data_IF_319548009478
#
_entry.id   IF_319548009478
#
_cell.length_a   1.000
_cell.length_b   1.000
_cell.length_c   1.000
_cell.angle_alpha   90.00
_cell.angle_beta   90.00
_cell.angle_gamma   90.00
#
_symmetry.space_group_name_H-M   'P 1'
#
loop_
_entity.id
_entity.type
_entity.pdbx_description
1 polymer ?
#
# COMPACT_ATOMS: atom_id res chain seq x y z
N UNK A 1 20.93 5.00 21.48
CA UNK A 1 21.31 3.97 22.20
C UNK A 1 22.58 3.11 21.47
N UNK A 2 23.44 2.50 22.26
CA UNK A 2 24.91 1.94 21.15
C UNK A 2 24.32 0.72 19.70
N UNK A 3 25.42 0.70 19.29
CA UNK A 3 24.98 -0.55 17.89
C UNK A 3 24.66 -1.36 18.21
N UNK A 4 24.90 -1.97 18.90
CA UNK A 4 24.85 -3.39 19.34
C UNK A 4 22.95 -3.12 20.10
N UNK A 5 23.39 -2.50 21.23
CA UNK A 5 21.98 -2.53 21.82
C UNK A 5 20.60 -2.34 20.99
N UNK A 6 20.65 -1.29 20.37
CA UNK A 6 19.33 -1.15 19.38
C UNK A 6 19.14 -2.72 17.94
N UNK A 7 20.35 -3.42 17.59
CA UNK A 7 20.35 -4.48 16.81
C UNK A 7 19.80 -5.46 17.88
N UNK A 8 20.10 -5.33 18.71
CA UNK A 8 19.55 -6.95 19.47
C UNK A 8 18.16 -6.64 20.50
N UNK A 9 18.13 -5.43 20.19
CA UNK A 9 16.20 -5.07 20.56
C UNK A 9 15.86 -5.17 19.58
N UNK A 10 15.69 -5.28 18.52
CA UNK A 10 14.98 -5.36 17.34
C UNK A 10 15.46 -7.04 16.89
N UNK A 11 16.07 -7.69 17.01
CA UNK A 11 16.25 -9.21 17.11
C UNK A 11 15.51 -9.78 18.41
N UNK A 12 15.04 -9.68 19.56
CA UNK A 12 14.43 -10.03 20.51
C UNK A 12 12.93 -9.41 20.26
N UNK A 13 12.16 -8.20 19.64
CA UNK A 13 11.18 -7.96 18.99
C UNK A 13 10.19 -8.54 18.16
N UNK A 14 11.37 -8.86 17.27
CA UNK A 14 11.24 -9.82 16.11
C UNK A 14 10.67 -11.33 16.56
N UNK A 15 11.68 -11.85 17.67
CA UNK A 15 11.24 -12.97 18.34
C UNK A 15 9.88 -13.04 18.77
N UNK A 16 9.71 -12.13 19.73
CA UNK A 16 8.47 -12.21 20.46
C UNK A 16 7.54 -11.70 19.00
N UNK A 17 7.55 -10.89 18.42
CA UNK A 17 6.45 -11.11 16.98
C UNK A 17 5.99 -12.62 16.41
N UNK A 18 7.32 -13.69 16.36
CA UNK A 18 7.28 -14.71 15.98
C UNK A 18 6.52 -15.67 16.86
N UNK A 19 6.76 -15.69 18.24
CA UNK A 19 6.31 -16.33 19.32
C UNK A 19 4.38 -16.37 19.49
N UNK A 20 4.45 -14.56 19.04
CA UNK A 20 2.61 -14.31 19.56
C UNK A 20 1.79 -14.79 18.12
N UNK A 21 2.78 -15.18 17.34
CA UNK A 21 1.45 -15.33 16.13
C UNK A 21 1.23 -17.23 16.36
N UNK A 22 -0.05 -16.93 16.06
CA UNK A 22 -1.10 -17.94 16.35
C UNK A 22 -0.90 -19.53 15.67
N UNK A 23 -0.33 -19.27 14.34
CA UNK A 23 -0.43 -20.73 13.41
C UNK A 23 0.79 -20.83 12.95
N UNK A 24 1.11 -22.12 12.23
CA UNK A 24 1.86 -22.27 11.71
C UNK A 24 2.75 -21.65 10.74
N UNK A 25 1.81 -21.56 9.72
CA UNK A 25 1.53 -20.79 8.52
C UNK A 25 2.22 -19.54 8.96
N UNK A 26 1.58 -18.81 9.32
CA UNK A 26 2.07 -16.97 10.04
C UNK A 26 3.38 -17.09 10.76
N UNK A 27 3.80 -18.20 11.09
CA UNK A 27 5.04 -18.28 11.77
C UNK A 27 6.09 -18.52 10.63
N UNK A 28 5.84 -19.45 9.68
CA UNK A 28 6.78 -19.97 8.64
C UNK A 28 6.75 -18.28 8.00
N UNK A 29 5.97 -17.63 7.60
CA UNK A 29 5.12 -16.31 6.82
C UNK A 29 6.47 -15.31 7.46
N UNK A 30 6.51 -15.03 8.67
CA UNK A 30 7.17 -14.15 9.55
C UNK A 30 8.34 -14.34 9.61
N UNK A 31 9.08 -15.69 9.83
CA UNK A 31 10.33 -15.95 9.54
C UNK A 31 10.91 -15.83 7.94
N UNK A 32 10.14 -15.92 6.96
CA UNK A 32 10.10 -15.45 5.26
C UNK A 32 10.51 -14.06 5.25
N UNK A 33 9.65 -13.33 5.93
CA UNK A 33 9.75 -11.74 5.64
C UNK A 33 11.05 -11.50 6.31
N UNK A 34 11.42 -12.00 7.28
CA UNK A 34 12.76 -11.28 8.55
C UNK A 34 14.04 -12.44 7.92
N UNK A 35 14.16 -12.05 6.99
CA UNK A 35 15.78 -12.65 6.27
C UNK A 35 16.69 -11.75 6.96
N UNK A 36 17.69 -12.05 6.92
CA UNK A 36 19.76 -11.40 7.21
C UNK A 36 19.04 -10.04 6.64
N UNK A 37 18.63 -10.19 5.68
CA UNK A 37 18.73 -8.97 4.76
C UNK A 37 18.21 -7.80 5.12
N UNK A 38 16.41 -7.97 5.57
CA UNK A 38 15.44 -7.72 5.90
C UNK A 38 15.73 -6.96 7.46
N UNK A 39 16.46 -7.55 8.16
CA UNK A 39 16.92 -7.04 9.35
C UNK A 39 17.96 -6.07 9.49
N UNK A 40 19.31 -6.25 8.42
CA UNK A 40 20.21 -5.05 8.11
C UNK A 40 19.39 -4.02 7.92
N UNK A 41 18.38 -3.92 6.63
CA UNK A 41 17.80 -3.01 5.85
C UNK A 41 16.54 -2.16 7.45
N UNK A 42 16.32 -3.14 8.06
CA UNK A 42 15.15 -2.64 9.31
C UNK A 42 15.99 -1.57 10.39
N UNK A 43 17.00 -2.08 10.21
CA UNK A 43 18.51 -1.51 11.41
C UNK A 43 19.04 -0.37 10.44
N UNK A 44 18.86 -0.55 9.47
CA UNK A 44 19.47 0.97 8.44
C UNK A 44 18.45 1.84 8.82
N UNK A 45 17.12 2.21 8.21
CA UNK A 45 15.89 2.79 8.80
C UNK A 45 16.26 3.05 10.23
N UNK A 46 16.69 2.46 11.28
CA UNK A 46 16.49 2.66 12.73
C UNK A 46 17.50 3.55 12.75
N UNK A 47 18.61 3.25 12.16
CA UNK A 47 19.83 4.14 12.46
C UNK A 47 19.60 5.75 11.93
N UNK A 48 18.90 5.91 10.33
CA UNK A 48 18.54 7.27 9.48
C UNK A 48 17.23 7.67 10.65
N UNK A 49 16.53 7.04 11.68
CA UNK A 49 16.02 7.89 12.52
C UNK A 49 14.24 7.89 11.78
N UNK A 50 14.39 7.04 11.26
CA UNK A 50 12.85 6.63 10.26
C UNK A 50 12.17 5.87 11.07
N UNK A 51 12.15 4.99 11.55
CA UNK A 51 11.38 4.19 12.57
C UNK A 51 12.43 3.93 13.85
N UNK A 52 12.02 3.07 14.78
CA UNK A 52 12.53 3.35 16.24
C UNK A 52 12.26 1.87 17.03
N UNK A 53 10.97 1.81 16.64
CA UNK A 53 10.84 0.39 17.07
C UNK A 53 9.80 -0.54 16.01
N UNK A 54 9.36 -1.80 16.21
CA UNK A 54 8.68 -2.24 15.66
C UNK A 54 7.49 -2.87 16.56
N UNK A 55 6.14 -3.10 16.14
CA UNK A 55 5.08 -2.87 17.23
C UNK A 55 4.45 -4.08 16.65
N UNK A 56 3.51 -4.13 16.06
CA UNK A 56 2.72 -5.47 15.96
C UNK A 56 2.28 -5.58 14.30
N UNK A 57 2.27 -7.22 13.81
CA UNK A 57 1.70 -7.34 12.16
C UNK A 57 0.63 -6.47 12.11
N UNK A 58 0.67 -5.15 11.10
CA UNK A 58 -1.01 -5.05 10.92
C UNK A 58 -1.48 -5.83 9.66
N UNK A 59 -0.92 -6.29 8.42
CA UNK A 59 -1.68 -7.22 7.26
C UNK A 59 -0.36 -8.27 7.22
N UNK A 60 -1.18 -9.47 7.04
CA UNK A 60 -0.01 -10.48 6.24
C UNK A 60 -0.22 -10.62 5.11
N UNK A 61 0.03 -10.58 3.82
CA UNK A 61 -0.62 -10.82 2.21
C UNK A 61 0.65 -11.68 1.44
N UNK A 62 0.27 -12.38 0.42
CA UNK A 62 0.83 -12.68 -0.58
C UNK A 62 2.19 -12.01 -1.05
N UNK A 63 2.48 -10.57 -0.67
CA UNK A 63 3.27 -10.24 -1.60
C UNK A 63 4.23 -9.14 -0.47
N UNK A 64 3.76 -9.11 0.42
CA UNK A 64 4.21 -8.66 1.79
C UNK A 64 3.27 -8.75 2.88
N UNK A 65 4.31 -7.96 3.80
CA UNK A 65 3.79 -7.84 5.10
C UNK A 65 4.20 -6.26 5.67
N UNK A 66 2.76 -5.99 5.97
CA UNK A 66 2.96 -4.43 7.05
C UNK A 66 2.81 -4.92 8.24
N UNK A 67 3.74 -3.71 9.05
CA UNK A 67 4.00 -3.92 10.48
C UNK A 67 3.66 -2.07 11.30
N UNK A 68 3.27 -2.03 11.94
CA UNK A 68 2.90 -1.06 12.86
C UNK A 68 4.36 -0.57 13.57
N UNK A 69 4.64 0.00 13.79
CA UNK A 69 6.49 1.09 13.97
C UNK A 69 5.93 2.25 14.61
N UNK A 70 6.76 2.56 15.40
CA UNK A 70 7.06 3.94 15.69
C UNK A 70 8.41 4.71 15.40
N UNK A 71 8.15 6.22 14.97
CA UNK A 71 9.26 7.06 14.86
C UNK A 71 10.39 7.48 15.96
N UNK A 72 11.33 7.96 15.81
CA UNK A 72 11.80 7.95 17.00
C UNK A 72 10.85 9.10 18.06
N UNK A 73 10.27 9.30 17.77
CA UNK A 73 9.08 10.81 18.21
C UNK A 73 7.93 10.23 18.76
N UNK A 74 7.96 8.99 18.96
CA UNK A 74 6.92 7.83 19.37
C UNK A 74 5.99 7.60 18.63
N UNK A 75 5.61 8.87 17.20
CA UNK A 75 4.63 8.18 16.41
C UNK A 75 4.54 7.59 15.31
N UNK A 76 3.59 6.86 15.18
CA UNK A 76 3.20 5.53 14.79
C UNK A 76 3.11 5.89 12.99
N UNK A 77 3.80 5.03 12.39
CA UNK A 77 4.18 4.66 11.04
C UNK A 77 4.49 3.31 10.61
N UNK A 78 4.02 3.31 9.29
CA UNK A 78 3.12 1.73 8.98
C UNK A 78 4.99 1.34 8.06
N UNK A 79 5.71 0.06 8.43
CA UNK A 79 6.31 -0.12 7.50
C UNK A 79 6.10 -1.72 6.65
N UNK A 80 5.99 -1.03 5.18
CA UNK A 80 5.38 -2.66 4.35
C UNK A 80 7.21 -3.48 3.86
N UNK A 81 6.80 -4.93 4.17
CA UNK A 81 8.08 -5.15 3.80
C UNK A 81 7.66 -5.97 2.34
N UNK A 82 8.16 -6.13 1.48
CA UNK A 82 7.72 -7.42 0.51
C UNK A 82 8.46 -8.39 0.74
N UNK A 83 8.01 -9.52 0.64
CA UNK A 83 8.65 -11.05 0.38
C UNK A 83 9.45 -11.38 -0.78
N UNK A 84 10.71 -11.57 -0.09
CA UNK A 84 11.53 -11.89 -1.56
C UNK A 84 11.42 -13.47 -2.33
N UNK A 85 10.32 -13.88 -2.00
CA UNK A 85 9.79 -14.82 -2.30
C UNK A 85 9.52 -15.38 -3.89
N UNK A 86 9.51 -16.71 -4.43
CA UNK A 86 9.12 -16.88 -5.57
C UNK A 86 7.91 -16.84 -5.85
N UNK A 87 6.85 -17.16 -5.35
CA UNK A 87 5.33 -17.25 -5.40
C UNK A 87 5.04 -15.62 -5.45
N UNK A 88 5.11 -14.64 -4.74
CA UNK A 88 5.14 -13.06 -5.02
C UNK A 88 6.02 -12.67 -6.39
N UNK A 89 7.07 -13.28 -6.50
CA UNK A 89 7.72 -12.96 -8.22
C UNK A 89 6.40 -13.06 -10.09
N UNK A 90 6.04 -14.23 -9.45
CA UNK A 90 4.87 -14.65 -10.38
C UNK A 90 4.02 -14.02 -10.61
N UNK A 91 3.15 -13.32 -9.64
CA UNK A 91 2.15 -12.31 -9.31
C UNK A 91 2.61 -10.93 -10.01
N UNK A 92 3.86 -10.66 -9.41
CA UNK A 92 4.55 -8.80 -9.90
C UNK A 92 4.61 -9.28 -11.54
N UNK A 93 4.73 -10.14 -12.02
CA UNK A 93 5.27 -10.36 -13.69
C UNK A 93 3.81 -9.79 -14.80
N UNK A 94 2.86 -9.83 -14.23
CA UNK A 94 1.81 -9.38 -15.07
C UNK A 94 0.99 -8.22 -14.95
N UNK A 95 1.70 -7.72 -13.80
CA UNK A 95 1.77 -6.29 -13.70
C UNK A 95 2.76 -5.44 -14.23
N UNK A 96 3.94 -5.79 -14.42
CA UNK A 96 5.15 -5.54 -14.95
C UNK A 96 5.04 -5.07 -16.40
N UNK A 97 4.73 -6.13 -17.10
CA UNK A 97 4.07 -6.51 -18.15
C UNK A 97 3.62 -5.16 -19.34
N UNK A 98 4.59 -4.72 -19.87
CA UNK A 98 3.92 -3.62 -20.43
C UNK A 98 4.27 -1.68 -19.63
N UNK A 99 4.63 -1.79 -18.21
CA UNK A 99 5.50 -0.65 -17.58
C UNK A 99 6.69 -0.64 -17.64
N UNK A 100 6.89 0.62 -18.34
CA UNK A 100 8.28 1.01 -19.00
C UNK A 100 9.72 0.95 -18.12
N UNK A 101 8.68 1.51 -16.62
CA UNK A 101 9.67 1.30 -15.99
C UNK A 101 10.55 0.47 -15.38
N UNK A 102 10.22 -0.52 -15.65
CA UNK A 102 10.52 -1.98 -15.82
C UNK A 102 11.88 -2.59 -16.86
N UNK A 103 11.67 -1.90 -18.04
CA UNK A 103 12.54 -2.58 -19.24
C UNK A 103 13.85 -2.67 -18.72
N UNK A 104 14.30 -3.26 -19.35
CA UNK A 104 16.02 -3.15 -19.08
C UNK A 104 16.11 -4.30 -17.32
N UNK A 105 15.36 -4.41 -16.64
CA UNK A 105 15.37 -5.27 -15.80
C UNK A 105 15.17 -6.73 -15.72
N UNK A 106 16.18 -7.65 -16.33
CA UNK A 106 16.00 -9.14 -16.32
C UNK A 106 17.07 -9.27 -15.33
N UNK A 107 17.09 -10.72 -14.91
CA UNK A 107 18.19 -11.82 -14.66
C UNK A 107 18.05 -11.71 -12.77
N UNK A 108 17.58 -10.62 -12.41
CA UNK A 108 17.39 -11.27 -10.85
C UNK A 108 16.14 -10.80 -10.09
N UNK A 109 15.10 -11.84 -9.26
CA UNK A 109 14.14 -11.64 -8.85
C UNK A 109 14.19 -10.57 -7.48
N UNK A 110 15.06 -10.24 -6.88
CA UNK A 110 15.54 -9.73 -5.88
C UNK A 110 15.75 -8.30 -6.60
N UNK A 111 16.08 -8.01 -7.62
CA UNK A 111 16.03 -6.30 -8.47
C UNK A 111 14.64 -6.17 -8.66
N UNK A 112 13.82 -7.31 -9.12
CA UNK A 112 12.66 -6.81 -9.44
C UNK A 112 11.42 -6.48 -8.41
N UNK A 113 11.80 -7.15 -7.29
CA UNK A 113 10.82 -6.75 -6.16
C UNK A 113 11.54 -5.33 -5.27
N UNK A 114 12.96 -5.21 -5.46
CA UNK A 114 13.02 -3.62 -5.20
C UNK A 114 12.83 -2.74 -5.94
N UNK A 115 12.84 -2.78 -7.26
CA UNK A 115 11.92 -2.14 -8.52
C UNK A 115 10.33 -2.01 -7.89
N UNK A 116 9.80 -2.80 -7.44
CA UNK A 116 7.91 -2.94 -7.15
C UNK A 116 8.14 -2.39 -6.08
N UNK A 117 8.64 -2.30 -4.79
CA UNK A 117 8.49 -1.51 -3.81
C UNK A 117 9.14 -0.01 -4.05
N UNK A 118 10.50 -0.31 -4.86
CA UNK A 118 10.59 1.73 -5.35
C UNK A 118 9.12 2.37 -6.09
N UNK A 119 8.55 1.44 -7.08
CA UNK A 119 7.05 1.90 -7.98
C UNK A 119 6.16 1.98 -7.02
N UNK A 120 5.92 0.95 -5.84
CA UNK A 120 4.81 1.21 -4.77
C UNK A 120 5.41 3.12 -3.97
N UNK A 121 6.29 3.17 -3.90
CA UNK A 121 7.04 4.38 -3.27
C UNK A 121 6.73 5.99 -3.84
N UNK A 122 7.19 5.60 -5.39
CA UNK A 122 6.62 6.49 -5.99
C UNK A 122 5.40 6.90 -6.54
N UNK A 123 4.66 6.17 -6.50
CA UNK A 123 3.12 5.86 -6.70
C UNK A 123 2.32 6.57 -5.66
N UNK A 124 2.75 6.24 -4.07
CA UNK A 124 2.30 7.14 -2.94
C UNK A 124 3.10 8.59 -3.30
N UNK A 125 3.94 8.74 -3.19
CA UNK A 125 4.42 10.32 -4.15
C UNK A 125 3.99 11.45 -4.87
N UNK A 126 3.36 10.38 -5.62
CA UNK A 126 2.47 11.15 -7.14
C UNK A 126 1.03 11.68 -6.44
N UNK A 127 0.69 10.29 -6.11
CA UNK A 127 -1.30 10.69 -5.18
C UNK A 127 -1.34 11.69 -4.12
N UNK A 128 0.34 11.31 -2.96
CA UNK A 128 -0.29 12.42 -2.50
C UNK A 128 0.04 13.81 -2.76
N UNK A 129 0.96 13.86 -3.39
CA UNK A 129 1.45 15.44 -4.00
C UNK A 129 0.30 16.06 -4.99
N UNK A 130 -0.39 14.75 -5.58
CA UNK A 130 -1.94 14.81 -6.32
C UNK A 130 -2.87 15.26 -5.43
N UNK A 131 -2.89 15.18 -4.09
CA UNK A 131 -3.59 15.48 -2.68
C UNK A 131 -4.73 14.13 -2.83
N UNK A 132 -4.73 13.31 -3.76
CA UNK A 132 -5.28 12.12 -2.83
C UNK A 132 -5.24 11.47 -1.67
N UNK A 133 -6.07 11.22 -1.02
CA UNK A 133 -5.98 10.26 0.21
C UNK A 133 -5.44 9.06 0.29
N UNK A 134 -3.78 9.37 0.40
CA UNK A 134 -2.94 7.98 0.41
C UNK A 134 -2.23 7.95 1.74
N UNK A 135 -1.30 7.06 2.21
CA UNK A 135 -0.42 7.21 3.06
C UNK A 135 0.44 8.14 2.98
N UNK A 136 0.92 9.26 3.41
CA UNK A 136 1.93 9.80 3.46
C UNK A 136 3.25 8.58 3.21
N UNK A 137 3.85 8.87 2.44
CA UNK A 137 5.31 8.24 2.09
C UNK A 137 6.62 8.81 2.65
N UNK A 138 7.56 8.23 3.24
CA UNK A 138 7.78 8.61 4.31
C UNK A 138 9.92 8.11 3.80
N UNK A 139 9.88 7.07 3.62
CA UNK A 139 10.99 6.66 3.31
C UNK A 139 10.74 5.27 2.29
N UNK A 140 11.89 5.06 1.35
CA UNK A 140 12.58 3.50 0.75
C UNK A 140 13.56 3.31 1.07
N UNK A 141 13.17 1.96 1.24
CA UNK A 141 14.65 1.02 1.30
C UNK A 141 14.67 -0.40 0.87
N UNK A 142 15.18 -0.78 0.11
CA UNK A 142 15.43 -1.93 -0.89
C UNK A 142 14.55 -2.29 -1.10
N UNK A 143 13.28 -3.66 -0.24
CA UNK A 143 12.22 -4.14 -0.14
C UNK A 143 11.25 -3.10 0.67
N UNK A 144 11.59 -2.27 0.89
CA UNK A 144 10.88 -1.96 2.32
C UNK A 144 10.19 -0.40 1.78
N UNK A 145 9.07 -0.11 2.20
CA UNK A 145 8.14 1.11 2.03
C UNK A 145 7.66 1.66 3.51
N UNK A 146 8.05 2.39 3.93
CA UNK A 146 7.92 3.42 5.39
C UNK A 146 6.59 3.96 4.50
N UNK A 147 5.32 4.42 5.25
CA UNK A 147 4.45 5.85 5.18
C UNK A 147 3.77 5.87 6.59
N UNK A 148 2.92 6.86 6.61
CA UNK A 148 2.06 7.25 7.41
C UNK A 148 1.34 6.26 7.81
N UNK A 149 1.04 6.10 9.32
CA UNK A 149 0.10 4.95 9.22
C UNK A 149 -1.11 5.67 9.77
N UNK A 150 -2.06 5.10 9.27
CA UNK A 150 -3.69 5.21 9.33
C UNK A 150 -4.43 4.57 10.08
N UNK A 151 -4.81 4.92 11.44
CA UNK A 151 -5.34 3.98 12.14
C UNK A 151 -5.60 5.10 13.59
N UNK A 152 -5.42 4.01 14.92
CA UNK A 152 -4.99 4.78 16.34
C UNK A 152 -4.10 4.29 16.81
N UNK A 153 -3.83 4.68 18.02
CA UNK A 153 -2.86 3.84 18.85
C UNK A 153 -2.50 2.66 18.92
N UNK A 154 -4.18 2.30 19.08
CA UNK A 154 -4.89 0.93 19.69
C UNK A 154 -4.27 -0.41 18.24
N UNK A 155 -5.33 0.43 17.39
CA UNK A 155 -5.36 -0.71 16.12
C UNK A 155 -5.35 -0.11 15.10
N UNK A 156 -5.01 -0.45 13.81
CA UNK A 156 -5.08 0.03 12.25
C UNK A 156 -6.49 0.14 11.81
N UNK A 157 -7.17 1.53 11.10
CA UNK A 157 -8.20 1.69 10.81
C UNK A 157 -8.52 0.50 10.15
N UNK A 158 -10.24 0.38 10.25
CA UNK A 158 -10.67 -0.90 9.43
C UNK A 158 -10.96 -0.48 7.60
N UNK A 159 -10.64 -1.94 6.83
CA UNK A 159 -10.84 -1.49 5.51
C UNK A 159 -12.30 -1.04 5.31
N UNK A 160 -12.60 0.03 4.02
CA UNK A 160 -14.12 0.07 3.97
C UNK A 160 -15.51 -1.04 4.16
N UNK A 161 -14.68 -2.46 3.32
CA UNK A 161 -15.63 -3.71 3.35
C UNK A 161 -16.19 -3.63 4.88
N UNK A 162 -15.53 -3.74 5.52
CA UNK A 162 -15.86 -3.79 7.07
C UNK A 162 -16.53 -2.60 8.06
N UNK A 163 -16.94 -1.22 6.87
CA UNK A 163 -17.80 -0.78 7.84
C UNK A 163 -18.93 -0.20 7.20
N UNK A 164 -19.55 0.02 8.17
CA UNK A 164 -21.16 0.81 8.21
C UNK A 164 -20.90 1.99 8.32
N UNK A 165 -21.22 2.73 6.88
CA UNK A 165 -21.16 4.08 6.26
C UNK A 165 -22.39 5.09 6.88
N UNK A 166 -22.13 5.96 7.79
CA UNK A 166 -23.59 7.00 7.69
C UNK A 166 -23.61 7.98 7.31
N UNK A 167 -22.59 8.56 5.66
CA UNK A 167 -22.79 8.90 4.86
C UNK A 167 -22.29 8.26 3.80
N UNK A 168 -23.25 6.95 3.02
CA UNK A 168 -22.26 6.31 1.98
C UNK A 168 -22.15 7.49 0.72
N UNK A 169 -23.28 7.93 0.48
CA UNK A 169 -22.93 8.90 -0.72
C UNK A 169 -21.53 9.80 -1.01
N UNK A 170 -21.68 9.79 0.42
CA UNK A 170 -20.41 11.32 0.69
C UNK A 170 -19.19 10.82 0.31
N UNK A 171 -19.00 9.80 1.01
CA UNK A 171 -17.71 8.85 0.66
C UNK A 171 -17.44 8.41 -0.93
N UNK A 172 -19.04 7.67 -1.71
CA UNK A 172 -18.56 7.81 -2.93
C UNK A 172 -18.28 8.88 -3.77
N UNK A 173 -18.71 9.90 -3.99
CA UNK A 173 -18.47 11.12 -4.15
C UNK A 173 -16.97 11.65 -4.04
N UNK A 174 -16.43 11.43 -2.96
CA UNK A 174 -15.18 11.82 -2.62
C UNK A 174 -13.97 10.85 -3.25
N UNK A 175 -14.48 9.46 -3.32
CA UNK A 175 -13.80 8.44 -4.04
C UNK A 175 -14.06 8.56 -5.47
N UNK A 176 -14.74 9.33 -6.23
CA UNK A 176 -15.06 9.50 -7.31
C UNK A 176 -14.01 10.51 -7.90
N UNK A 177 -13.68 11.33 -6.90
CA UNK A 177 -12.55 12.77 -7.11
C UNK A 177 -11.55 12.25 -6.83
N UNK A 178 -11.11 11.31 -5.65
CA UNK A 178 -9.53 11.27 -5.64
C UNK A 178 -9.31 10.19 -7.06
N UNK A 179 -10.50 9.09 -7.60
CA UNK A 179 -9.89 8.71 -8.81
C UNK A 179 -9.64 9.17 -9.81
N UNK A 180 -10.58 10.90 -10.24
CA UNK A 180 -10.17 11.86 -10.76
C UNK A 180 -8.55 12.49 -10.42
N UNK A 181 -8.09 13.17 -9.29
CA UNK A 181 -7.02 13.18 -8.88
C UNK A 181 -6.00 11.97 -9.29
N UNK A 182 -6.66 10.93 -9.04
CA UNK A 182 -5.25 9.68 -9.57
C UNK A 182 -4.84 9.93 -10.85
N UNK A 183 -5.91 10.12 -11.47
CA UNK A 183 -5.85 10.09 -13.12
C UNK A 183 -5.46 11.16 -13.57
N UNK A 184 -5.89 12.32 -13.24
CA UNK A 184 -5.36 13.84 -13.93
C UNK A 184 -4.17 13.89 -13.31
N UNK A 185 -3.80 14.31 -12.41
CA UNK A 185 -3.17 15.19 -11.42
C UNK A 185 -1.83 13.89 -11.34
N UNK A 186 -2.21 12.71 -10.68
CA UNK A 186 -1.14 11.76 -10.31
C UNK A 186 -1.00 10.77 -11.74
N UNK A 187 -1.70 11.11 -12.90
CA UNK A 187 -1.50 10.55 -13.97
C UNK A 187 -0.87 9.14 -13.63
N UNK A 188 -1.87 8.66 -13.04
CA UNK A 188 -1.59 7.04 -12.70
C UNK A 188 -3.36 6.81 -12.62
N UNK A 189 -3.21 5.08 -12.92
CA UNK A 189 -4.67 4.85 -12.66
C UNK A 189 -4.37 2.92 -11.26
N UNK A 190 -5.08 3.38 -10.69
CA UNK A 190 -4.75 1.95 -9.60
C UNK A 190 -4.66 0.67 -9.83
N UNK A 191 -5.65 0.33 -10.94
CA UNK A 191 -5.82 -0.91 -11.82
C UNK A 191 -6.09 -2.19 -10.92
N UNK A 192 -6.56 -1.89 -9.87
CA UNK A 192 -6.75 -3.17 -8.92
C UNK A 192 -7.87 -2.34 -7.66
N UNK A 193 -8.65 -1.37 -7.64
CA UNK A 193 -9.16 -0.33 -6.94
C UNK A 193 -10.67 -1.14 -6.10
N UNK A 194 -10.78 -1.68 -4.81
CA UNK A 194 -11.98 -1.67 -4.24
C UNK A 194 -12.53 -1.48 -2.96
N UNK A 195 -13.24 -1.44 -2.00
CA UNK A 195 -13.04 -1.85 -0.60
C UNK A 195 -12.25 -2.82 -0.19
N UNK A 196 -11.26 -3.66 -0.69
CA UNK A 196 -10.14 -4.59 0.10
C UNK A 196 -9.00 -3.63 -0.04
N UNK A 197 -8.88 -2.21 -0.49
CA UNK A 197 -7.28 -1.36 -0.64
C UNK A 197 -7.89 0.03 -0.49
N UNK A 198 -9.50 0.06 0.14
CA UNK A 198 -9.44 1.17 0.98
C UNK A 198 -9.60 1.07 2.40
N UNK A 199 -8.79 1.98 3.24
CA UNK A 199 -9.16 2.28 4.76
C UNK A 199 -10.40 3.21 5.04
N UNK A 200 -11.31 3.17 5.99
CA UNK A 200 -11.79 4.24 6.24
C UNK A 200 -11.15 5.09 7.84
N UNK A 201 -10.85 5.89 7.46
CA UNK A 201 -10.54 6.86 9.27
C UNK A 201 -10.60 8.15 9.25
N UNK A 202 -11.68 8.58 10.44
CA UNK A 202 -12.13 9.84 10.59
C UNK A 202 -13.20 10.78 9.40
N UNK A 203 -13.93 9.39 9.15
CA UNK A 203 -14.47 10.03 7.90
C UNK A 203 -14.17 10.17 6.42
N UNK A 204 -12.78 9.84 6.57
CA UNK A 204 -12.21 9.92 4.63
C UNK A 204 -11.75 8.48 4.31
N UNK A 205 -11.77 7.99 3.18
CA UNK A 205 -11.32 7.31 2.65
C UNK A 205 -9.87 7.26 2.22
N UNK A 206 -8.98 6.47 2.32
CA UNK A 206 -7.52 6.33 2.66
C UNK A 206 -7.49 4.94 1.39
N UNK A 207 -6.84 5.58 -0.01
CA UNK A 207 -6.48 4.51 -1.11
C UNK A 207 -5.05 4.08 -0.24
N UNK A 208 -4.93 2.10 -0.55
CA UNK A 208 -3.83 1.81 -0.27
C UNK A 208 -3.62 0.79 -1.31
N UNK A 209 -1.98 0.10 -0.94
CA UNK A 209 -1.56 -0.80 -2.03
C UNK A 209 -1.55 -0.72 -3.10
N UNK A 210 -0.97 0.69 -3.64
CA UNK A 210 -0.41 1.59 -4.94
C UNK A 210 0.50 0.90 -5.77
N UNK A 211 0.58 -0.40 -5.24
CA UNK A 211 2.18 -1.18 -5.78
C UNK A 211 1.78 -1.64 -7.61
N UNK A 212 0.46 -1.71 -7.28
CA UNK A 212 -0.55 -2.33 -8.58
C UNK A 212 -0.37 -0.69 -9.69
N UNK A 213 -0.47 0.01 -9.24
CA UNK A 213 -0.94 0.93 -10.13
C UNK A 213 -0.15 1.60 -11.41
N UNK A 214 -0.45 1.90 -12.58
CA UNK A 214 0.05 1.85 -13.61
C UNK A 214 -0.56 3.17 -14.08
N UNK A 215 0.68 3.21 -15.31
CA UNK A 215 0.92 5.07 -16.05
C UNK A 215 -0.56 5.09 -16.71
N UNK A 216 -0.89 6.62 -16.80
CA UNK A 216 -2.10 6.60 -17.69
C UNK A 216 -2.16 6.30 -19.48
N UNK A 217 -0.39 6.45 -19.95
CA UNK A 217 0.04 5.76 -20.90
C UNK A 217 -0.04 3.93 -21.63
N UNK A 218 -0.37 3.68 -20.32
CA UNK A 218 -0.33 1.97 -20.33
C UNK A 218 -1.32 1.85 -21.39
N UNK A 219 -1.09 0.50 -22.19
CA UNK A 219 -1.96 -0.18 -23.23
C UNK A 219 -3.23 -0.44 -22.55
N UNK A 220 -3.04 -1.09 -21.60
CA UNK A 220 -4.38 -1.44 -20.95
C UNK A 220 -4.91 -1.02 -19.42
N UNK A 221 -4.65 1.03 -19.31
CA UNK A 221 -4.88 2.14 -18.38
C UNK A 221 -6.65 1.66 -18.39
N UNK A 222 -7.05 2.07 -19.41
CA UNK A 222 -8.73 2.77 -20.02
C UNK A 222 -9.23 1.06 -19.23
N UNK A 223 -8.93 -0.19 -19.63
CA UNK A 223 -9.70 -1.23 -19.52
C UNK A 223 -9.61 -1.07 -17.85
N UNK A 224 -8.13 -1.09 -16.77
CA UNK A 224 -8.49 -0.60 -15.28
C UNK A 224 -9.15 0.06 -14.84
N UNK A 225 -9.24 1.73 -15.33
CA UNK A 225 -10.05 2.28 -15.15
C UNK A 225 -11.81 1.94 -14.86
N UNK A 226 -12.10 1.30 -16.00
CA UNK A 226 -13.18 0.82 -16.41
C UNK A 226 -13.76 0.00 -14.67
N UNK A 227 -12.36 -1.12 -14.58
CA UNK A 227 -12.97 -2.00 -13.82
C UNK A 227 -13.06 -1.66 -12.17
N UNK A 228 -12.15 -0.35 -12.40
CA UNK A 228 -12.14 0.14 -11.01
C UNK A 228 -13.09 1.36 -10.66
N UNK A 229 -13.61 1.67 -11.47
CA UNK A 229 -15.22 2.32 -11.61
C UNK A 229 -16.45 1.08 -11.32
N UNK A 230 -16.14 0.01 -11.57
CA UNK A 230 -17.00 -1.04 -11.63
C UNK A 230 -17.09 -1.69 -10.24
N UNK A 231 -15.74 -1.47 -9.61
CA UNK A 231 -16.08 -2.03 -8.45
C UNK A 231 -16.52 -1.56 -7.32
N UNK A 232 -15.96 -0.07 -7.73
CA UNK A 232 -16.78 0.84 -6.71
C UNK A 232 -18.25 1.41 -7.16
N UNK A 233 -18.57 1.44 -8.14
CA UNK A 233 -20.02 1.38 -8.19
C UNK A 233 -20.39 0.19 -7.30
N UNK A 234 -20.06 -1.26 -7.78
CA UNK A 234 -20.65 -2.31 -7.25
C UNK A 234 -20.76 -2.08 -5.72
N UNK A 235 -20.07 -1.79 -5.03
CA UNK A 235 -19.39 -1.85 -3.65
C UNK A 235 -20.96 -0.46 -2.91
N UNK A 236 -21.06 0.23 -3.69
CA UNK A 236 -21.53 1.64 -3.21
C UNK A 236 -22.98 1.37 -3.64
N UNK A 237 -23.38 0.64 -4.69
CA UNK A 237 -24.99 0.48 -5.16
C UNK A 237 -25.26 -0.78 -3.78
N UNK A 238 -24.54 -1.63 -3.26
CA UNK A 238 -24.78 -2.63 -2.34
C UNK A 238 -24.86 -1.65 -0.61
N UNK A 239 -24.52 -0.65 -0.93
CA UNK A 239 -24.90 0.29 0.64
C UNK A 239 -26.14 1.26 0.30
N UNK A 240 -26.60 1.22 -0.90
CA UNK A 240 -28.17 2.18 -1.22
C UNK A 240 -27.72 3.27 -1.67
N UNK A 241 -26.43 3.31 -2.41
CA UNK A 241 -25.89 4.54 -2.54
C UNK A 241 -26.61 4.63 -4.81
N UNK A 242 -27.06 5.77 -4.95
CA UNK A 242 -27.87 6.01 -6.38
C UNK A 242 -26.16 6.49 -7.02
N UNK A 243 -25.40 5.34 -7.96
CA UNK A 243 -24.53 5.47 -8.24
C UNK A 243 -24.60 5.94 -9.86
N UNK A 244 -23.46 7.12 -9.89
CA UNK A 244 -23.41 7.07 -11.81
C UNK A 244 -23.23 5.87 -12.37
N UNK A 245 -23.60 6.47 -13.42
CA UNK A 245 -23.43 5.61 -15.21
C UNK A 245 -22.19 5.25 -15.40
N UNK A 246 -21.42 4.35 -15.53
CA UNK A 246 -20.37 3.78 -15.58
C UNK A 246 -19.06 4.74 -16.58
N UNK A 247 -20.02 5.31 -18.19
CA UNK A 247 -19.31 5.52 -19.14
C UNK A 247 -19.41 7.51 -18.56
N UNK A 248 -20.46 7.90 -17.66
CA UNK A 248 -20.37 9.27 -17.48
C UNK A 248 -19.02 9.76 -16.55
N UNK A 249 -18.61 8.61 -15.78
CA UNK A 249 -17.66 8.36 -14.51
C UNK A 249 -16.45 8.35 -15.49
N UNK A 250 -16.45 7.79 -15.98
CA UNK A 250 -14.98 7.38 -16.65
C UNK A 250 -14.95 9.22 -17.63
N UNK A 251 -15.58 9.66 -18.26
CA UNK A 251 -15.55 11.25 -19.03
C UNK A 251 -15.26 12.09 -17.53
N UNK A 252 -15.95 12.21 -16.99
CA UNK A 252 -15.55 12.87 -15.51
C UNK A 252 -14.08 12.48 -15.16
N UNK A 253 -13.59 11.27 -15.42
CA UNK A 253 -12.15 11.71 -14.62
C UNK A 253 -11.23 11.61 -15.64
N UNK A 254 -11.49 10.83 -17.14
CA UNK A 254 -10.80 11.28 -18.44
C UNK A 254 -10.19 12.95 -19.37
N UNK A 255 -11.49 13.53 -18.82
CA UNK A 255 -11.72 14.48 -19.31
C UNK A 255 -11.02 15.90 -18.05
N UNK A 256 -10.29 16.42 -18.89
CA UNK A 256 -9.70 17.82 -18.58
C UNK A 256 -11.43 18.61 -17.98
N UNK A 257 -11.96 19.60 -16.80
CA UNK A 257 -12.65 20.32 -17.03
C UNK A 257 -12.17 21.67 -17.88
N UNK A 258 -13.42 22.39 -18.41
CA UNK A 258 -13.27 23.65 -18.54
C UNK A 258 -12.43 24.70 -17.66
#
# INVERSE_FOLDING_TARGET
>A
MPREEAYDALEHKIMELRQNTRTGDERQTMSEVFDNDTMLGIYKLMKDGVIDTLEYPVSTGKEGNVFAARDPKGKMVALKIYRTSTATFNRIASYIEGDKRFRGLSGSKRKIIMAWASKEFRNLQRMYEAGVNVPQPLRFHRNMVVMRYIGTQRAPAPLLKDVVLENPQEIYEDLLEQMRLTYQEAGLVHADLSEYNILYYRHKAFIIDVGQAVLVDHVNSKDFLYRDIDNINRFFRSRGVDVKDRENIFKEITEMGE
#
